data_IF_748036074438
#
_entry.id   IF_748036074438
#
_cell.length_a   1.000
_cell.length_b   1.000
_cell.length_c   1.000
_cell.angle_alpha   90.00
_cell.angle_beta   90.00
_cell.angle_gamma   90.00
#
_symmetry.space_group_name_H-M   'P 1'
#
loop_
_entity.id
_entity.type
_entity.pdbx_description
1 polymer ?
#
# COMPACT_ATOMS: atom_id res chain seq x y z
N UNK A 1 23.73 54.56 -9.14
CA UNK A 1 22.58 54.33 -7.99
C UNK A 1 21.26 53.18 -8.52
N UNK A 2 20.73 53.32 -9.47
CA UNK A 2 19.73 52.67 -10.10
C UNK A 2 20.25 50.77 -10.49
N UNK A 3 21.23 50.98 -10.49
CA UNK A 3 21.55 49.16 -10.81
C UNK A 3 21.79 48.80 -9.67
N UNK A 4 22.10 49.25 -8.13
CA UNK A 4 22.31 48.34 -7.12
C UNK A 4 21.00 48.17 -6.57
N UNK A 5 20.20 48.59 -6.78
CA UNK A 5 18.60 48.08 -6.08
C UNK A 5 18.11 47.06 -7.14
N UNK A 6 18.31 47.04 -8.16
CA UNK A 6 17.93 45.67 -9.27
C UNK A 6 18.76 44.53 -8.58
N UNK A 7 19.79 44.36 -7.96
CA UNK A 7 21.21 43.52 -8.11
C UNK A 7 20.40 43.09 -6.40
N UNK A 8 20.00 44.17 -5.50
CA UNK A 8 19.39 43.83 -4.05
C UNK A 8 18.24 43.07 -4.10
N UNK A 9 16.90 43.20 -5.21
CA UNK A 9 15.83 42.58 -5.49
C UNK A 9 15.94 40.88 -6.02
N UNK A 10 16.31 40.70 -6.81
CA UNK A 10 17.31 39.19 -7.32
C UNK A 10 17.54 38.21 -6.15
N UNK A 11 18.30 39.44 -5.09
CA UNK A 11 18.96 37.81 -3.87
C UNK A 11 17.75 37.71 -3.14
N UNK A 12 16.44 38.36 -2.70
CA UNK A 12 15.44 38.13 -1.93
C UNK A 12 14.01 37.44 -2.54
N UNK A 13 14.09 36.97 -3.85
CA UNK A 13 13.64 36.53 -4.59
C UNK A 13 13.96 34.97 -4.35
N UNK A 14 15.24 34.65 -4.06
CA UNK A 14 15.93 33.02 -3.80
C UNK A 14 15.61 32.55 -2.42
N UNK A 15 14.82 33.46 -1.32
CA UNK A 15 14.41 33.27 0.15
C UNK A 15 13.18 33.01 0.24
N UNK A 16 12.37 32.39 -0.77
CA UNK A 16 11.03 31.59 -0.65
C UNK A 16 11.68 30.23 0.18
N UNK A 17 11.43 29.91 0.95
CA UNK A 17 11.63 28.63 1.85
C UNK A 17 10.15 27.66 0.80
N UNK A 18 11.35 26.86 -0.22
CA UNK A 18 10.36 25.87 -1.32
C UNK A 18 9.78 25.07 -0.03
N UNK A 19 8.26 25.14 0.12
CA UNK A 19 7.29 24.91 1.08
C UNK A 19 8.25 23.35 1.17
N UNK A 20 8.69 23.32 2.24
CA UNK A 20 9.23 21.88 2.77
C UNK A 20 8.48 20.79 3.43
N UNK A 21 7.90 20.44 2.10
CA UNK A 21 6.82 19.28 2.72
C UNK A 21 6.93 19.16 3.94
N UNK A 22 6.10 19.00 4.89
CA UNK A 22 5.91 18.77 6.01
C UNK A 22 6.15 16.69 6.16
N UNK A 23 6.88 16.76 7.26
CA UNK A 23 7.26 15.23 6.87
C UNK A 23 6.95 14.77 8.81
N UNK A 24 6.10 13.27 8.54
CA UNK A 24 6.09 12.88 10.08
C UNK A 24 7.15 13.08 10.55
N UNK A 25 7.33 12.58 12.11
CA UNK A 25 8.02 12.01 12.55
C UNK A 25 7.54 10.60 12.62
N UNK A 26 8.31 9.80 13.25
CA UNK A 26 7.70 8.31 13.64
C UNK A 26 6.56 8.59 14.41
N UNK A 27 5.92 7.42 13.89
CA UNK A 27 4.08 7.03 14.89
C UNK A 27 3.66 5.87 14.69
N UNK A 28 2.75 5.82 15.53
CA UNK A 28 1.90 4.52 15.88
C UNK A 28 0.30 5.13 15.85
N UNK A 29 -0.44 4.73 15.08
CA UNK A 29 -1.99 4.77 14.80
C UNK A 29 -2.76 3.72 15.10
N UNK A 30 -3.15 3.42 16.83
CA UNK A 30 -3.91 2.52 16.75
C UNK A 30 -5.54 2.44 16.58
N UNK A 31 -5.69 3.75 16.22
CA UNK A 31 -7.14 3.57 15.65
C UNK A 31 -8.37 3.37 16.78
N UNK A 32 -7.89 3.63 18.27
CA UNK A 32 -8.52 3.70 18.95
C UNK A 32 -9.59 4.97 18.88
N UNK A 33 -9.65 5.96 18.18
CA UNK A 33 -10.27 7.43 18.40
C UNK A 33 -10.97 7.69 17.17
N UNK A 34 -12.35 7.88 17.37
CA UNK A 34 -12.88 8.13 16.37
C UNK A 34 -12.45 9.16 15.28
N UNK A 35 -11.22 9.60 15.42
CA UNK A 35 -10.50 10.85 14.58
C UNK A 35 -9.31 10.42 15.12
N UNK A 36 -8.28 10.29 13.70
CA UNK A 36 -6.64 10.25 13.77
C UNK A 36 -5.99 11.42 13.90
N UNK A 37 -4.72 11.32 14.34
CA UNK A 37 -4.03 12.30 14.53
C UNK A 37 -3.15 12.55 12.94
N UNK A 38 -2.55 11.20 12.81
CA UNK A 38 -1.53 11.36 11.29
C UNK A 38 -2.06 11.06 10.06
N UNK A 39 -3.53 10.61 10.21
CA UNK A 39 -4.08 10.60 8.91
C UNK A 39 -5.80 11.37 8.93
N UNK A 40 -5.90 11.16 7.70
CA UNK A 40 -7.63 12.66 6.75
C UNK A 40 -8.20 10.86 6.16
N UNK A 41 -9.13 10.86 6.09
CA UNK A 41 -10.26 10.29 5.24
C UNK A 41 -9.72 11.15 3.74
N UNK A 42 -9.59 10.29 2.13
CA UNK A 42 -9.05 10.63 1.20
C UNK A 42 -9.94 10.03 0.06
N UNK A 43 -10.90 9.28 0.08
CA UNK A 43 -11.65 8.49 -0.90
C UNK A 43 -12.60 9.62 -1.78
N UNK A 44 -12.48 9.47 -3.19
CA UNK A 44 -13.37 10.51 -4.13
C UNK A 44 -14.09 10.03 -4.64
N UNK A 45 -14.61 8.74 -4.12
CA UNK A 45 -15.74 8.18 -4.42
C UNK A 45 -16.86 8.63 -3.76
N UNK A 46 -18.83 8.19 -3.74
CA UNK A 46 -19.43 8.57 -2.88
C UNK A 46 -19.24 8.62 -1.53
N UNK A 47 -19.49 9.77 -0.63
CA UNK A 47 -19.27 9.80 0.47
C UNK A 47 -20.75 9.08 1.21
N UNK A 48 -20.36 7.98 2.39
CA UNK A 48 -21.50 7.63 2.82
C UNK A 48 -20.91 7.19 4.69
N UNK A 49 -21.39 7.51 5.51
CA UNK A 49 -21.03 7.62 6.87
C UNK A 49 -20.75 5.41 7.39
N UNK A 50 -21.05 4.66 6.22
CA UNK A 50 -21.24 3.61 6.55
C UNK A 50 -19.22 2.84 6.42
N UNK A 51 -19.20 3.81 5.14
CA UNK A 51 -17.96 3.03 4.53
C UNK A 51 -16.26 3.34 5.34
N UNK A 52 -16.15 4.00 6.54
CA UNK A 52 -15.09 5.01 7.04
C UNK A 52 -15.84 4.43 8.38
N UNK A 53 -15.01 3.80 9.75
CA UNK A 53 -15.16 4.40 11.05
C UNK A 53 -14.06 3.83 11.62
N UNK A 54 -13.74 4.63 12.91
CA UNK A 54 -12.43 4.57 13.26
C UNK A 54 -12.86 4.75 14.77
N UNK A 55 -11.55 4.01 16.23
CA UNK A 55 -12.40 3.31 17.23
C UNK A 55 -13.81 2.86 17.71
N UNK A 56 -13.76 1.83 17.05
CA UNK A 56 -15.00 1.06 16.53
C UNK A 56 -14.72 -0.57 17.04
N UNK A 57 -15.08 -1.60 17.79
CA UNK A 57 -14.42 -2.69 18.28
C UNK A 57 -14.69 -3.76 17.01
N UNK A 58 -13.36 -4.53 17.02
CA UNK A 58 -13.46 -5.74 16.08
C UNK A 58 -14.46 -6.45 16.62
N UNK A 59 -15.16 -6.90 15.36
CA UNK A 59 -16.15 -8.44 15.57
C UNK A 59 -15.57 -9.56 15.58
N UNK A 60 -14.01 -9.32 14.80
CA UNK A 60 -13.54 -10.68 14.76
C UNK A 60 -12.36 -11.06 15.73
N UNK A 61 -11.99 -9.91 16.62
CA UNK A 61 -11.05 -10.18 17.86
C UNK A 61 -11.41 -9.10 18.73
N UNK A 62 -12.30 -9.46 19.91
CA UNK A 62 -12.91 -8.50 21.36
C UNK A 62 -11.72 -8.03 21.73
N UNK A 63 -11.62 -6.58 22.25
CA UNK A 63 -11.35 -6.08 22.84
C UNK A 63 -10.08 -4.98 21.67
N UNK A 64 -10.10 -5.45 20.86
CA UNK A 64 -9.23 -4.77 19.97
C UNK A 64 -10.20 -3.75 19.00
N UNK A 65 -9.32 -2.32 19.09
CA UNK A 65 -10.38 -1.20 18.28
C UNK A 65 -9.46 -1.17 16.92
N UNK A 66 -10.15 -0.64 15.95
CA UNK A 66 -10.26 -0.51 14.58
C UNK A 66 -10.62 0.71 14.00
N UNK A 67 -9.73 0.62 12.64
CA UNK A 67 -10.45 1.29 11.48
C UNK A 67 -10.96 0.18 10.93
N UNK A 68 -12.27 0.62 10.59
CA UNK A 68 -13.01 -0.67 9.55
C UNK A 68 -13.14 0.44 8.21
N UNK A 69 -13.30 -0.09 7.31
CA UNK A 69 -13.50 0.06 6.06
C UNK A 69 -14.45 -0.88 5.33
N UNK A 70 -15.35 -0.67 4.74
CA UNK A 70 -16.65 -1.11 4.02
C UNK A 70 -17.18 -0.76 2.60
N UNK A 71 -16.76 -1.68 1.53
CA UNK A 71 -16.97 -1.41 -0.06
C UNK A 71 -18.95 -0.83 -0.03
N UNK A 72 -18.87 0.02 -0.94
CA UNK A 72 -19.94 0.62 -0.98
C UNK A 72 -20.57 -0.49 -2.67
N UNK A 73 -21.52 -1.17 -2.21
CA UNK A 73 -21.90 -1.63 -3.67
C UNK A 73 -22.37 -0.92 -4.53
N UNK A 74 -23.35 0.14 -4.44
CA UNK A 74 -23.38 0.87 -5.70
C UNK A 74 -22.56 2.22 -6.23
N UNK A 75 -21.11 1.77 -5.36
CA UNK A 75 -19.90 2.79 -6.55
C UNK A 75 -19.28 1.68 -7.73
N UNK A 76 -18.59 2.68 -8.46
CA UNK A 76 -18.47 2.30 -9.54
C UNK A 76 -16.58 1.66 -9.49
N UNK A 77 -16.40 1.12 -10.14
CA UNK A 77 -14.84 0.50 -9.91
C UNK A 77 -13.58 1.51 -10.21
N UNK A 78 -12.77 1.53 -8.98
CA UNK A 78 -11.69 2.12 -9.33
C UNK A 78 -11.05 3.01 -8.18
N UNK A 79 -9.57 2.62 -7.70
CA UNK A 79 -8.88 2.96 -6.32
C UNK A 79 -9.19 4.03 -5.42
N UNK A 80 -9.46 5.15 -6.36
CA UNK A 80 -10.16 6.05 -5.51
C UNK A 80 -11.81 6.40 -5.19
N UNK A 81 -12.34 5.29 -5.61
CA UNK A 81 -13.86 4.81 -5.64
C UNK A 81 -14.25 4.07 -3.89
N UNK A 82 -13.16 3.62 -3.39
CA UNK A 82 -13.17 2.78 -2.18
C UNK A 82 -13.00 3.95 -1.26
N UNK A 83 -13.33 3.23 0.76
CA UNK A 83 -13.14 4.08 1.48
C UNK A 83 -11.60 4.14 1.45
N UNK A 84 -10.80 5.57 1.90
CA UNK A 84 -9.14 5.33 2.19
C UNK A 84 -8.88 6.86 2.75
N UNK A 85 -7.70 6.61 3.56
CA UNK A 85 -6.82 7.04 4.75
C UNK A 85 -5.54 7.49 4.01
N UNK A 86 -5.27 9.14 3.93
CA UNK A 86 -3.97 9.33 3.99
C UNK A 86 -3.31 9.71 5.01
N UNK A 87 -1.92 10.19 5.28
CA UNK A 87 -1.11 10.76 5.81
C UNK A 87 -1.13 11.96 5.56
N UNK A 88 -1.11 12.95 6.72
CA UNK A 88 -1.93 14.03 6.79
C UNK A 88 -0.09 15.00 6.79
N UNK A 89 1.14 14.67 6.74
CA UNK A 89 2.19 15.33 6.20
C UNK A 89 2.50 13.78 5.55
N UNK A 90 4.30 14.19 4.67
CA UNK A 90 4.55 13.32 4.38
C UNK A 90 5.52 12.24 5.19
N UNK A 91 5.74 10.96 4.40
CA UNK A 91 6.61 10.14 4.80
C UNK A 91 7.95 9.63 3.78
N UNK A 92 8.64 8.74 4.20
CA UNK A 92 10.27 9.12 3.15
C UNK A 92 10.74 7.66 3.89
N UNK A 93 12.12 7.96 3.25
CA UNK A 93 13.10 6.51 4.01
C UNK A 93 12.79 6.15 5.47
N UNK A 94 12.38 4.88 5.95
CA UNK A 94 12.25 4.14 7.18
C UNK A 94 11.23 3.06 6.73
N UNK A 95 11.02 2.30 8.15
CA UNK A 95 9.99 1.22 8.90
C UNK A 95 8.66 1.30 8.58
N UNK A 96 8.08 0.86 7.81
CA UNK A 96 5.85 0.84 7.29
C UNK A 96 5.55 -0.44 8.21
N UNK A 97 4.54 -0.28 8.70
CA UNK A 97 4.51 -1.29 9.30
C UNK A 97 2.56 -1.36 9.51
N UNK A 98 2.05 -2.40 9.42
CA UNK A 98 0.56 -2.28 9.49
C UNK A 98 -0.29 -3.94 10.21
N UNK A 99 -1.11 -3.71 11.26
CA UNK A 99 -1.50 -5.09 11.26
C UNK A 99 -3.07 -4.92 10.93
N UNK A 100 -3.73 -5.85 10.14
CA UNK A 100 -5.19 -6.17 9.56
C UNK A 100 -5.60 -7.28 8.99
N UNK A 101 -6.77 -7.31 8.86
CA UNK A 101 -7.42 -8.94 8.57
C UNK A 101 -8.29 -8.14 7.44
N UNK A 102 -8.17 -9.04 6.23
CA UNK A 102 -9.01 -8.35 4.71
C UNK A 102 -10.33 -8.89 4.92
N UNK A 103 -11.38 -8.81 4.22
CA UNK A 103 -12.09 -9.73 4.11
C UNK A 103 -12.54 -10.94 3.71
N UNK A 104 -13.28 -11.87 4.18
CA UNK A 104 -13.42 -13.20 3.88
C UNK A 104 -15.08 -13.09 2.67
N UNK A 105 -14.62 -13.21 1.52
CA UNK A 105 -15.48 -13.06 0.38
C UNK A 105 -16.48 -14.55 0.10
N UNK A 106 -15.33 -15.52 0.41
CA UNK A 106 -15.69 -17.19 0.05
C UNK A 106 -17.04 -17.41 -0.21
N UNK A 107 -18.21 -17.22 0.89
CA UNK A 107 -18.90 -17.92 1.25
C UNK A 107 -20.02 -17.19 0.55
N UNK A 108 -19.87 -15.83 0.34
CA UNK A 108 -20.84 -14.63 0.04
C UNK A 108 -20.83 -14.15 -1.85
N UNK A 109 -19.61 -14.62 -2.42
CA UNK A 109 -19.15 -13.67 -3.27
C UNK A 109 -17.62 -13.84 -3.59
N UNK A 110 -16.92 -14.85 -4.29
CA UNK A 110 -15.66 -16.11 -4.26
C UNK A 110 -14.87 -15.17 -4.85
N UNK A 111 -16.08 -14.49 -6.45
CA UNK A 111 -15.70 -14.27 -7.23
C UNK A 111 -14.95 -12.55 -7.43
N UNK A 112 -15.53 -11.50 -6.63
CA UNK A 112 -15.67 -10.19 -6.22
C UNK A 112 -14.45 -9.56 -6.88
N UNK A 113 -14.14 -8.92 -7.68
CA UNK A 113 -13.15 -7.83 -8.05
C UNK A 113 -12.66 -6.93 -6.95
N UNK A 114 -12.29 -6.84 -5.76
CA UNK A 114 -12.20 -6.46 -4.92
C UNK A 114 -10.85 -6.41 -4.14
N UNK A 115 -9.85 -5.30 -4.08
CA UNK A 115 -8.50 -5.00 -3.89
C UNK A 115 -7.87 -4.25 -2.39
N UNK A 116 -7.52 -4.23 -1.29
CA UNK A 116 -7.36 -3.92 -0.24
C UNK A 116 -5.47 -3.96 -0.62
N UNK A 117 -5.80 -2.20 -0.57
CA UNK A 117 -3.97 -1.14 -0.61
C UNK A 117 -3.33 -0.78 0.48
N UNK A 118 -2.41 -1.86 1.07
CA UNK A 118 -1.47 -0.69 1.65
C UNK A 118 -0.56 -0.15 1.54
N UNK A 119 0.13 1.25 1.51
CA UNK A 119 0.75 1.40 0.29
C UNK A 119 1.35 3.19 0.96
N UNK A 120 2.92 3.75 0.02
CA UNK A 120 2.38 4.92 -0.07
C UNK A 120 2.60 5.52 -1.59
N UNK A 121 1.76 6.68 -1.71
CA UNK A 121 1.82 7.14 -3.13
C UNK A 121 2.06 8.86 -3.15
N UNK A 122 2.67 9.18 -3.94
CA UNK A 122 2.82 10.64 -4.27
C UNK A 122 2.95 10.75 -5.49
N UNK A 123 2.41 11.37 -6.32
CA UNK A 123 2.87 12.02 -8.21
C UNK A 123 3.13 13.47 -8.08
N UNK A 124 4.07 14.12 -8.71
CA UNK A 124 3.81 15.31 -8.83
C UNK A 124 4.81 15.70 -10.61
N UNK A 125 4.71 16.90 -10.93
CA UNK A 125 5.53 17.12 -12.42
C UNK A 125 7.44 16.74 -11.97
N UNK A 126 7.28 16.78 -10.98
CA UNK A 126 9.26 17.00 -10.76
C UNK A 126 9.56 15.70 -10.27
N UNK A 127 9.01 14.99 -10.05
CA UNK A 127 9.41 13.68 -9.22
C UNK A 127 9.41 12.78 -9.69
N UNK A 128 7.87 12.34 -10.73
CA UNK A 128 6.69 11.59 -11.03
C UNK A 128 5.93 11.20 -10.35
N UNK A 129 5.81 9.84 -10.26
CA UNK A 129 5.43 8.51 -9.54
C UNK A 129 6.24 7.76 -8.14
N UNK A 130 5.86 8.12 -7.15
CA UNK A 130 6.51 7.46 -6.32
C UNK A 130 5.75 6.79 -5.08
N UNK A 131 5.64 5.25 -5.37
CA UNK A 131 4.87 4.58 -4.94
C UNK A 131 5.42 2.88 -4.66
N UNK A 132 4.90 2.33 -3.70
CA UNK A 132 4.98 1.31 -2.52
C UNK A 132 4.31 0.27 -2.19
N UNK A 133 3.82 -0.78 -2.48
CA UNK A 133 2.49 -1.60 -2.61
C UNK A 133 2.56 -2.98 -1.49
N UNK A 134 1.52 -2.83 -0.92
CA UNK A 134 1.20 -4.13 -0.47
C UNK A 134 -0.02 -3.96 -1.13
N UNK A 135 -0.58 -5.19 -1.77
CA UNK A 135 -2.21 -5.24 -1.97
C UNK A 135 -2.46 -7.35 -1.86
N UNK A 136 -3.80 -7.13 -1.37
CA UNK A 136 -4.35 -8.13 -1.73
C UNK A 136 -5.76 -8.52 -2.61
N UNK A 137 -6.39 -9.20 -3.20
CA UNK A 137 -7.01 -9.59 -4.24
C UNK A 137 -8.29 -10.50 -3.35
N UNK A 138 -9.28 -9.75 -2.84
CA UNK A 138 -9.83 -11.28 -2.69
C UNK A 138 -10.89 -12.24 -2.41
N UNK A 139 -10.46 -12.39 -4.01
CA UNK A 139 -11.05 -13.72 -4.49
C UNK A 139 -10.36 -14.70 -3.94
N UNK A 140 -8.86 -14.49 -3.61
CA UNK A 140 -7.68 -15.67 -3.23
C UNK A 140 -7.01 -14.34 -2.21
N UNK A 141 -7.48 -14.59 -1.25
CA UNK A 141 -6.52 -13.66 -0.08
C UNK A 141 -5.21 -14.49 0.46
N UNK A 142 -5.07 -15.75 -0.14
CA UNK A 142 -3.99 -16.86 0.39
C UNK A 142 -2.44 -16.14 -0.47
N UNK A 143 -3.05 -14.85 -2.05
CA UNK A 143 -1.75 -14.63 -2.67
C UNK A 143 -1.64 -13.27 -2.56
N UNK A 144 -0.12 -12.60 -1.80
CA UNK A 144 -0.25 -11.42 -2.05
C UNK A 144 0.97 -10.42 -2.97
N UNK A 145 0.72 -9.19 -4.21
CA UNK A 145 1.44 -8.68 -4.52
C UNK A 145 2.27 -7.53 -3.60
N UNK A 146 3.51 -7.31 -4.00
CA UNK A 146 4.48 -6.52 -4.04
C UNK A 146 5.12 -5.82 -4.55
N UNK A 147 5.44 -4.20 -4.67
CA UNK A 147 5.87 -3.69 -5.53
C UNK A 147 6.14 -2.42 -5.86
N UNK A 148 6.29 -1.60 -6.54
CA UNK A 148 6.43 -0.35 -6.31
C UNK A 148 5.89 0.37 -7.95
N UNK A 149 5.79 1.77 -8.33
CA UNK A 149 5.67 2.33 -9.32
C UNK A 149 6.16 3.78 -8.91
N UNK A 150 7.16 3.87 -10.21
CA UNK A 150 7.90 4.95 -10.21
C UNK A 150 8.63 5.89 -11.17
N UNK A 151 8.18 7.23 -11.46
CA UNK A 151 9.03 7.99 -12.51
C UNK A 151 7.73 8.57 -13.51
N UNK A 152 8.26 9.05 -14.29
CA UNK A 152 7.19 9.93 -15.20
C UNK A 152 5.80 8.86 -16.00
N UNK A 153 4.60 9.35 -15.88
CA UNK A 153 3.56 8.79 -16.28
C UNK A 153 3.39 8.28 -17.64
N UNK A 154 4.83 8.61 -18.73
CA UNK A 154 4.71 7.96 -19.94
C UNK A 154 6.38 6.87 -20.07
N UNK A 155 6.76 7.05 -18.69
CA UNK A 155 8.20 6.27 -18.43
C UNK A 155 7.85 5.80 -16.92
N UNK A 156 6.91 4.81 -16.64
CA UNK A 156 6.84 4.84 -15.56
C UNK A 156 7.64 3.13 -15.14
N UNK A 157 8.15 2.98 -14.50
CA UNK A 157 9.31 1.85 -13.69
C UNK A 157 8.45 1.04 -12.68
N UNK A 158 7.91 0.08 -13.18
CA UNK A 158 7.60 -1.18 -12.11
C UNK A 158 8.31 -2.16 -11.66
N UNK A 159 8.60 -2.29 -10.25
CA UNK A 159 9.42 -3.56 -10.08
C UNK A 159 7.55 -4.51 -9.04
N UNK A 160 8.04 -5.93 -9.14
CA UNK A 160 6.75 -6.54 -8.65
C UNK A 160 7.23 -7.70 -8.50
N UNK A 161 6.55 -8.40 -7.23
CA UNK A 161 6.23 -9.56 -7.24
C UNK A 161 5.31 -10.07 -6.46
N UNK A 162 4.70 -11.37 -7.02
CA UNK A 162 3.58 -12.31 -6.62
C UNK A 162 3.47 -13.70 -5.76
N UNK A 163 3.33 -13.66 -4.50
CA UNK A 163 3.75 -14.74 -3.76
C UNK A 163 1.99 -15.33 -3.27
N UNK A 164 2.09 -16.81 -3.33
CA UNK A 164 1.09 -17.66 -2.47
C UNK A 164 1.96 -18.06 -1.36
N UNK A 165 1.36 -17.37 -0.31
CA UNK A 165 2.22 -17.33 1.10
C UNK A 165 1.72 -18.94 1.26
N UNK A 166 0.17 -19.42 1.47
CA UNK A 166 -0.17 -20.88 1.29
C UNK A 166 0.86 -22.33 1.25
N UNK A 167 1.31 -21.77 -0.46
CA UNK A 167 1.86 -22.55 -1.17
C UNK A 167 3.32 -22.48 -0.83
N UNK A 168 4.22 -21.22 -0.59
CA UNK A 168 5.32 -20.80 -0.67
C UNK A 168 5.71 -20.89 -1.45
N UNK A 169 4.98 -20.20 -2.69
CA UNK A 169 5.75 -19.92 -3.72
C UNK A 169 5.46 -18.77 -4.63
N UNK A 170 6.88 -18.44 -5.24
CA UNK A 170 6.59 -17.11 -5.81
C UNK A 170 6.53 -17.55 -7.39
N UNK A 171 5.34 -16.76 -7.77
CA UNK A 171 4.14 -17.01 -8.54
C UNK A 171 5.35 -15.59 -9.69
N UNK A 172 5.49 -14.95 -9.43
CA UNK A 172 6.40 -13.98 -10.65
C UNK A 172 7.58 -13.03 -9.72
N UNK A 173 8.79 -12.52 -10.29
CA UNK A 173 9.36 -11.75 -9.88
C UNK A 173 10.21 -11.02 -11.27
N UNK A 174 9.40 -9.29 -11.36
CA UNK A 174 9.75 -8.70 -12.50
C UNK A 174 9.63 -7.24 -12.51
N UNK A 175 10.26 -6.60 -13.63
CA UNK A 175 10.54 -5.23 -13.94
C UNK A 175 9.62 -4.96 -15.45
N UNK A 176 8.96 -3.96 -15.43
CA UNK A 176 8.08 -3.77 -16.74
C UNK A 176 7.79 -2.34 -16.43
N UNK A 177 8.17 -1.96 -18.15
CA UNK A 177 7.84 -0.45 -18.29
C UNK A 177 6.48 -0.23 -18.72
N UNK A 178 5.68 1.13 -17.91
CA UNK A 178 4.67 1.36 -18.39
C UNK A 178 3.47 0.21 -17.78
N UNK A 179 2.19 0.42 -17.97
CA UNK A 179 0.98 -0.80 -18.04
C UNK A 179 0.94 -2.02 -18.59
N UNK A 180 1.48 -1.63 -19.82
CA UNK A 180 1.15 -2.69 -20.86
C UNK A 180 2.93 -3.01 -21.60
N UNK A 181 3.78 -2.91 -20.35
CA UNK A 181 5.04 -3.41 -20.67
C UNK A 181 5.32 -4.75 -20.15
N UNK A 182 6.35 -4.76 -21.53
CA UNK A 182 6.70 -6.65 -21.41
C UNK A 182 7.25 -7.10 -20.39
N UNK A 183 7.19 -7.76 -19.32
CA UNK A 183 7.77 -8.24 -18.64
C UNK A 183 9.46 -8.81 -18.32
N UNK A 184 10.11 -7.83 -17.51
CA UNK A 184 11.47 -8.68 -17.80
C UNK A 184 11.33 -9.40 -16.05
N UNK A 185 11.89 -10.45 -15.93
CA UNK A 185 12.55 -11.22 -15.07
C UNK A 185 13.49 -10.89 -14.42
N UNK A 186 13.31 -10.69 -12.96
CA UNK A 186 14.33 -9.90 -12.12
C UNK A 186 15.12 -11.09 -11.72
N UNK A 187 16.39 -11.12 -11.24
CA UNK A 187 17.36 -11.86 -11.04
C UNK A 187 18.75 -11.53 -10.05
N UNK A 188 19.35 -12.53 -9.43
CA UNK A 188 20.35 -12.43 -8.39
C UNK A 188 20.07 -11.94 -6.77
N UNK A 189 20.47 -10.09 -6.53
CA UNK A 189 20.06 -9.37 -5.69
C UNK A 189 19.21 -9.00 -5.46
N UNK A 190 18.06 -8.87 -6.81
CA UNK A 190 16.65 -8.89 -7.28
C UNK A 190 15.29 -9.10 -6.95
N UNK A 191 15.80 -10.57 -6.70
CA UNK A 191 15.24 -11.82 -6.71
C UNK A 191 15.16 -12.40 -5.37
N UNK A 192 16.17 -11.84 -4.12
CA UNK A 192 16.30 -12.65 -2.79
C UNK A 192 14.60 -12.14 -2.03
N UNK A 193 14.22 -13.49 -1.23
CA UNK A 193 14.92 -14.81 -1.33
C UNK A 193 14.32 -15.30 -2.43
N UNK A 194 14.93 -16.23 -3.14
CA UNK A 194 14.48 -17.52 -3.96
C UNK A 194 13.40 -18.56 -3.88
N UNK A 195 12.98 -18.90 -2.51
CA UNK A 195 12.23 -19.36 -1.98
C UNK A 195 11.77 -18.56 -0.76
N UNK A 196 10.06 -19.18 -0.42
CA UNK A 196 9.61 -18.46 0.66
C UNK A 196 9.07 -19.42 1.40
N UNK A 197 9.04 -20.22 2.43
CA UNK A 197 8.52 -21.18 3.33
C UNK A 197 7.49 -21.04 3.39
N UNK A 198 6.21 -22.44 2.76
CA UNK A 198 4.92 -22.35 2.78
C UNK A 198 4.41 -22.09 4.47
N UNK A 199 3.67 -21.02 4.38
CA UNK A 199 2.65 -21.10 5.98
C UNK A 199 1.32 -21.68 5.39
N UNK A 200 1.48 -22.92 6.51
CA UNK A 200 0.31 -23.74 6.70
C UNK A 200 -1.18 -22.78 6.94
N UNK A 201 -2.19 -23.27 6.25
CA UNK A 201 -3.53 -22.74 5.85
C UNK A 201 -3.56 -20.93 6.55
N UNK A 202 -2.28 -20.68 5.48
CA UNK A 202 -2.38 -19.12 5.31
C UNK A 202 -3.60 -18.38 4.72
N UNK A 203 -4.07 -17.47 5.14
CA UNK A 203 -5.30 -17.19 4.62
C UNK A 203 -5.59 -15.75 5.00
N UNK A 204 -4.90 -13.99 4.56
CA UNK A 204 -5.02 -13.28 5.21
C UNK A 204 -6.44 -12.50 5.69
N UNK A 205 -7.82 -13.17 5.34
CA UNK A 205 -8.73 -13.60 5.98
C UNK A 205 -9.23 -13.89 7.12
N UNK A 206 -8.99 -15.01 7.37
CA UNK A 206 -8.54 -15.52 8.87
C UNK A 206 -8.41 -14.71 9.97
N UNK A 207 -7.42 -13.81 10.21
CA UNK A 207 -6.98 -13.59 11.87
C UNK A 207 -6.31 -12.63 10.97
N UNK A 208 -6.34 -11.40 11.83
CA UNK A 208 -5.24 -10.36 11.85
C UNK A 208 -3.59 -11.10 11.61
N UNK A 209 -3.16 -9.92 10.89
CA UNK A 209 -1.81 -10.72 10.59
C UNK A 209 -1.08 -8.96 10.20
N UNK A 210 0.33 -9.21 10.75
CA UNK A 210 1.46 -8.00 10.77
C UNK A 210 2.55 -7.99 9.34
N UNK A 211 2.47 -7.01 8.67
CA UNK A 211 2.61 -6.73 7.47
C UNK A 211 3.64 -5.23 7.66
N UNK A 212 4.76 -5.04 6.48
CA UNK A 212 5.57 -4.01 6.81
C UNK A 212 6.26 -4.31 5.49
N UNK A 213 6.93 -2.91 4.90
CA UNK A 213 8.32 -2.75 4.11
C UNK A 213 9.12 -2.15 4.57
N UNK A 214 10.62 -1.77 4.95
CA UNK A 214 11.49 -1.41 5.26
C UNK A 214 11.58 -0.24 3.64
N UNK A 215 11.97 0.85 3.52
CA UNK A 215 12.24 1.73 2.58
C UNK A 215 13.66 2.09 2.46
N UNK A 216 14.69 2.27 2.01
CA UNK A 216 15.56 2.68 1.67
C UNK A 216 16.50 3.22 0.77
N UNK A 217 17.19 3.94 0.37
CA UNK A 217 17.31 4.76 -0.68
C UNK A 217 17.94 3.84 -2.14
N UNK A 218 18.32 2.61 -1.61
CA UNK A 218 18.82 1.13 -2.38
C UNK A 218 18.33 0.00 -2.00
N UNK A 219 17.54 0.15 -1.31
CA UNK A 219 16.71 -1.25 -1.28
C UNK A 219 15.33 -1.14 -0.51
N UNK A 220 14.66 -1.92 -0.90
CA UNK A 220 13.08 -2.26 -0.01
C UNK A 220 12.74 -3.54 -0.09
N UNK A 221 12.84 -3.55 1.56
CA UNK A 221 12.06 -5.43 2.19
C UNK A 221 10.78 -5.29 2.49
N UNK A 222 10.10 -5.86 1.43
CA UNK A 222 8.65 -6.26 2.22
C UNK A 222 8.60 -7.57 2.68
N UNK A 223 8.41 -7.63 4.04
CA UNK A 223 8.17 -8.51 5.03
C UNK A 223 6.68 -8.61 5.66
N UNK A 224 6.85 -9.54 6.72
CA UNK A 224 5.16 -10.15 7.26
C UNK A 224 6.02 -10.77 8.93
N UNK A 225 5.00 -10.88 10.16
CA UNK A 225 5.17 -11.71 10.90
C UNK A 225 4.68 -12.94 10.97
N UNK A 226 5.67 -13.93 10.93
CA UNK A 226 5.06 -15.20 10.84
C UNK A 226 3.88 -15.59 11.66
N UNK A 227 3.08 -16.16 11.39
CA UNK A 227 1.77 -16.30 11.89
C UNK A 227 2.05 -17.33 13.50
N UNK A 228 2.87 -18.03 13.03
CA UNK A 228 3.08 -18.93 14.01
C UNK A 228 4.69 -18.76 15.00
N UNK A 229 5.77 -19.06 14.39
CA UNK A 229 6.68 -18.59 15.25
C UNK A 229 6.89 -16.88 15.83
N UNK A 230 6.14 -16.13 15.17
CA UNK A 230 6.15 -14.51 15.19
C UNK A 230 7.46 -14.24 14.91
N UNK A 231 8.42 -14.72 14.43
CA UNK A 231 9.60 -14.15 13.30
C UNK A 231 9.53 -13.03 12.38
N UNK A 232 10.33 -12.67 11.71
CA UNK A 232 9.91 -11.59 10.83
C UNK A 232 10.44 -12.87 9.40
N UNK A 233 9.41 -12.59 9.07
CA UNK A 233 9.56 -13.69 7.29
C UNK A 233 9.41 -12.13 6.28
N UNK A 234 10.85 -12.57 5.70
CA UNK A 234 11.07 -11.57 4.58
C UNK A 234 10.41 -12.18 3.13
N UNK A 235 9.93 -11.07 2.18
CA UNK A 235 9.10 -11.70 1.32
C UNK A 235 9.22 -11.13 -0.17
N UNK A 236 9.84 -10.68 -0.22
CA UNK A 236 11.17 -9.97 -0.89
C UNK A 236 12.47 -8.44 -0.25
N UNK A 237 13.38 -9.09 -0.74
CA UNK A 237 14.67 -7.90 -0.34
C UNK A 237 15.09 -7.48 -1.51
N UNK A 238 14.59 -6.47 -2.12
CA UNK A 238 14.83 -6.02 -3.80
C UNK A 238 16.24 -5.15 -3.17
N UNK A 239 17.60 -5.33 -3.99
CA UNK A 239 18.43 -4.43 -3.64
C UNK A 239 19.69 -4.79 -5.26
N UNK A 240 20.93 -4.38 -5.29
CA UNK A 240 21.71 -4.30 -6.38
C UNK A 240 21.17 -3.61 -7.41
N UNK A 241 19.70 -2.61 -7.70
CA UNK A 241 19.90 -1.62 -8.47
C UNK A 241 18.57 -0.55 -7.68
N UNK A 242 18.87 0.60 -8.51
CA UNK A 242 17.98 1.52 -8.61
C UNK A 242 16.80 1.58 -9.30
N UNK A 243 16.28 0.81 -10.11
CA UNK A 243 15.44 0.46 -10.87
C UNK A 243 13.95 0.23 -10.15
N UNK A 244 12.97 1.11 -10.63
CA UNK A 244 11.87 0.68 -9.52
C UNK A 244 11.72 1.51 -7.77
N UNK A 245 12.51 2.09 -7.02
CA UNK A 245 13.02 2.80 -5.78
C UNK A 245 12.31 3.59 -6.00
N UNK A 246 11.64 4.20 -4.93
CA UNK A 246 11.09 5.78 -5.19
C UNK A 246 12.28 6.30 -4.53
N UNK A 247 12.43 7.48 -4.72
CA UNK A 247 13.43 8.73 -4.41
C UNK A 247 12.97 9.61 -3.71
N UNK A 248 11.14 9.87 -3.68
CA UNK A 248 11.18 11.39 -3.35
C UNK A 248 9.88 11.04 -2.01
N UNK A 249 9.22 11.47 -0.81
CA UNK A 249 8.60 11.83 -0.03
C UNK A 249 7.31 11.35 -0.81
N UNK A 250 6.29 10.12 -0.10
CA UNK A 250 5.26 9.73 -0.13
C UNK A 250 4.43 10.04 1.00
N UNK A 251 2.87 9.68 0.47
CA UNK A 251 1.65 9.73 1.29
C UNK A 251 1.92 8.26 2.01
N UNK A 252 1.11 8.04 3.30
CA UNK A 252 1.23 6.46 3.74
C UNK A 252 0.17 6.45 3.87
N UNK A 253 -0.61 5.65 3.00
CA UNK A 253 -2.11 5.08 2.53
C UNK A 253 -3.03 3.79 3.28
N UNK A 254 -3.94 3.58 3.09
CA UNK A 254 -4.61 2.22 2.76
C UNK A 254 -6.28 2.93 2.43
N UNK A 255 -6.43 1.83 1.50
CA UNK A 255 -7.80 1.83 0.26
C UNK A 255 -8.09 0.46 0.79
N UNK A 256 -9.76 0.50 0.45
CA UNK A 256 -10.24 -0.49 0.26
C UNK A 256 -11.35 -0.56 -0.85
N UNK A 257 -11.22 -1.16 -2.29
CA UNK A 257 -12.33 -0.66 -3.54
C UNK A 257 -12.12 -1.91 -4.15
N UNK A 258 -12.82 -1.47 -5.54
CA UNK A 258 -13.30 -2.91 -6.18
C UNK A 258 -12.91 -2.49 -8.03
N UNK A 259 -12.26 -3.12 -8.14
CA UNK A 259 -12.07 -3.56 -9.81
C UNK A 259 -12.70 -4.24 -10.81
N UNK A 260 -12.72 -4.11 -11.87
CA UNK A 260 -13.08 -5.08 -13.05
C UNK A 260 -12.54 -5.43 -14.00
N UNK A 261 -11.44 -5.05 -14.03
CA UNK A 261 -10.21 -5.03 -15.15
C UNK A 261 -8.90 -6.22 -14.18
N UNK A 262 -9.42 -5.88 -12.93
CA UNK A 262 -7.68 -6.75 -12.87
C UNK A 262 -8.13 -8.44 -11.67
N UNK A 263 -8.35 -9.26 -11.74
CA UNK A 263 -8.43 -10.48 -11.42
C UNK A 263 -7.01 -11.07 -10.72
N UNK A 264 -7.74 -11.84 -9.65
CA UNK A 264 -6.66 -12.15 -9.16
C UNK A 264 -5.64 -13.20 -9.58
N UNK A 265 -4.92 -13.64 -9.78
CA UNK A 265 -3.84 -14.42 -10.02
C UNK A 265 -4.22 -15.96 -10.31
N UNK A 266 -4.64 -16.50 -10.98
CA UNK A 266 -4.84 -18.24 -10.91
C UNK A 266 -6.62 -18.24 -11.32
N UNK A 267 -7.28 -17.35 -11.08
CA UNK A 267 -8.86 -16.95 -11.11
C UNK A 267 -9.05 -15.64 -11.93
N UNK A 268 -9.14 -15.91 -13.26
CA UNK A 268 -9.54 -15.02 -14.35
C UNK A 268 -11.53 -14.50 -14.31
N UNK A 269 -12.18 -14.65 -13.51
CA UNK A 269 -13.41 -14.62 -13.35
C UNK A 269 -13.46 -13.60 -12.01
N UNK A 270 -12.46 -13.79 -11.47
CA UNK A 270 -12.55 -12.64 -9.90
C UNK A 270 -12.52 -11.40 -10.03
N UNK A 271 -13.89 -10.70 -10.85
CA UNK A 271 -13.80 -9.61 -11.49
C UNK A 271 -15.28 -8.97 -11.26
N UNK A 272 -15.80 -9.93 -10.26
CA UNK A 272 -17.64 -9.58 -10.12
C UNK A 272 -17.63 -8.42 -9.53
N UNK A 273 -18.95 -7.51 -9.52
CA UNK A 273 -18.71 -6.01 -8.62
C UNK A 273 -19.63 -6.59 -7.38
N UNK A 274 -18.89 -6.43 -6.34
CA UNK A 274 -19.21 -6.50 -5.31
C UNK A 274 -21.19 -6.16 -4.47
N UNK A 275 -21.50 -7.19 -4.62
CA UNK A 275 -22.77 -6.86 -3.93
C UNK A 275 -23.07 -6.58 -2.63
N UNK A 276 -22.11 -6.97 -1.65
CA UNK A 276 -22.48 -6.34 -0.12
C UNK A 276 -21.05 -5.58 0.14
N UNK A 277 -21.33 -5.10 1.31
CA UNK A 277 -20.53 -4.48 2.19
C UNK A 277 -19.41 -4.77 2.84
N UNK A 278 -18.15 -5.14 2.43
CA UNK A 278 -17.43 -6.31 2.61
C UNK A 278 -16.58 -5.15 3.55
N UNK A 279 -15.89 -6.00 4.61
CA UNK A 279 -15.21 -5.17 6.25
C UNK A 279 -13.92 -5.22 5.93
N UNK A 280 -13.14 -4.28 5.47
CA UNK A 280 -11.45 -4.33 5.93
C UNK A 280 -11.73 -4.30 7.52
N UNK A 281 -10.70 -4.74 7.86
CA UNK A 281 -10.50 -4.53 9.36
C UNK A 281 -8.84 -4.10 9.53
N UNK A 282 -8.46 -2.85 10.20
CA UNK A 282 -7.38 -2.37 10.38
C UNK A 282 -7.06 -2.21 11.88
N UNK A 283 -6.25 -2.88 12.58
CA UNK A 283 -5.45 -2.85 13.70
C UNK A 283 -4.81 -1.23 14.06
N UNK A 284 -3.94 -1.66 13.67
CA UNK A 284 -2.65 -0.26 13.50
C UNK A 284 -1.95 -0.14 12.39
N UNK A 285 -1.58 1.20 12.03
CA UNK A 285 -0.68 1.28 11.43
C UNK A 285 0.58 2.34 12.05
N UNK A 286 1.36 2.40 11.18
CA UNK A 286 2.85 2.89 12.29
C UNK A 286 3.72 3.21 10.74
N UNK A 287 5.10 3.96 11.55
CA UNK A 287 5.85 4.64 10.55
C UNK A 287 7.08 5.10 11.20
N UNK A 288 8.35 4.68 11.29
CA UNK A 288 9.65 4.60 11.77
C UNK A 288 10.47 4.97 11.09
N UNK A 289 10.56 6.54 11.11
CA UNK A 289 11.63 7.35 10.36
C UNK A 289 13.19 6.66 10.81
N UNK A 290 13.95 6.62 10.03
CA UNK A 290 15.34 6.31 9.87
C UNK A 290 16.02 7.71 9.63
#
# INVERSE_FOLDING_TARGET
>A
MKHLVILLLMVLMSLFPNESQKTHKSFKEDFSRSKSKNFRYGSTGTHADFKHKMGIESLSEPETSILSFKLNPDEKAGPGKGPEIISKHFTHFGSYSTRLKVPDVSVKQANVGAVVGYFTYHEDHKGGLSEIDFEWLLADPRIIYVGTWTGEHDKLQRIGRIINLAEGKIIETISKVNYDGDPTQLTGLQNIPESIPAIENYDASSKFHTYGFDWESDRIRWWMIHPETSDTLVLWDYQGSQLGIPQHASKYRMNFWHTDNWAVEGNPNALEKPEFPFELEVDWMAFNKR
#
